data_IF_541590512082
#
_entry.id   IF_541590512082
#
_cell.length_a   1.000
_cell.length_b   1.000
_cell.length_c   1.000
_cell.angle_alpha   90.00
_cell.angle_beta   90.00
_cell.angle_gamma   90.00
#
_symmetry.space_group_name_H-M   'P 1'
#
loop_
_entity.id
_entity.type
_entity.pdbx_description
1 polymer ?
#
# COMPACT_ATOMS: atom_id res chain seq x y z
N UNK A 1 4.66 -16.17 -23.72
CA UNK A 1 4.80 -15.52 -23.21
C UNK A 1 4.67 -13.73 -23.03
N UNK A 2 4.48 -13.24 -22.23
CA UNK A 2 4.66 -11.49 -22.82
C UNK A 2 5.88 -10.54 -21.88
N UNK A 3 6.65 -9.99 -22.77
CA UNK A 3 7.48 -9.14 -22.04
C UNK A 3 6.56 -7.50 -22.30
N UNK A 4 6.48 -7.21 -20.85
CA UNK A 4 5.40 -5.83 -20.78
C UNK A 4 5.92 -4.57 -20.62
N UNK A 5 5.72 -3.95 -21.80
CA UNK A 5 6.24 -2.41 -21.94
C UNK A 5 5.07 -1.46 -21.04
N UNK A 6 5.45 0.00 -21.56
CA UNK A 6 4.27 0.35 -20.78
C UNK A 6 3.43 1.69 -22.09
N UNK A 7 4.30 1.11 -23.84
CA UNK A 7 3.72 1.26 -25.27
C UNK A 7 3.10 0.30 -25.28
N UNK A 8 3.61 -0.61 -25.50
CA UNK A 8 3.70 -2.16 -26.34
C UNK A 8 4.43 -3.07 -25.66
N UNK A 9 3.19 -4.39 -25.85
CA UNK A 9 3.93 -5.44 -25.70
C UNK A 9 4.11 -6.68 -26.33
N UNK A 10 5.84 -7.10 -25.92
CA UNK A 10 5.89 -8.17 -27.26
C UNK A 10 5.58 -9.63 -26.89
N UNK A 11 4.91 -10.49 -27.29
CA UNK A 11 4.35 -11.76 -27.16
C UNK A 11 4.85 -12.75 -28.24
N UNK A 12 5.54 -13.92 -27.34
CA UNK A 12 6.07 -14.50 -28.14
C UNK A 12 5.37 -16.30 -27.92
N UNK A 13 5.09 -17.11 -28.48
CA UNK A 13 4.88 -18.44 -28.22
C UNK A 13 5.95 -19.49 -28.80
N UNK A 14 5.76 -20.75 -28.62
CA UNK A 14 6.55 -21.80 -29.30
C UNK A 14 6.50 -21.33 -30.88
N UNK A 15 7.68 -21.99 -31.32
CA UNK A 15 7.92 -21.52 -33.04
C UNK A 15 7.30 -22.69 -33.46
N UNK A 16 6.36 -23.59 -32.95
CA UNK A 16 6.17 -24.58 -34.19
C UNK A 16 4.53 -24.32 -34.47
N UNK A 17 4.22 -23.26 -33.05
CA UNK A 17 2.86 -22.85 -32.96
C UNK A 17 2.00 -21.44 -34.15
N UNK A 18 3.11 -21.17 -35.09
CA UNK A 18 3.04 -19.79 -35.65
C UNK A 18 3.92 -19.80 -36.86
N UNK A 19 3.64 -19.51 -37.83
CA UNK A 19 4.76 -18.55 -38.96
C UNK A 19 5.12 -17.68 -38.25
N UNK A 20 4.57 -16.71 -37.32
CA UNK A 20 5.13 -15.70 -36.65
C UNK A 20 5.15 -15.92 -35.10
N UNK A 21 6.09 -16.22 -34.63
CA UNK A 21 5.72 -16.81 -33.14
C UNK A 21 6.17 -15.48 -32.36
N UNK A 22 6.52 -14.49 -32.65
CA UNK A 22 6.57 -13.29 -32.33
C UNK A 22 6.01 -12.37 -32.74
N UNK A 23 4.99 -11.51 -31.87
CA UNK A 23 4.06 -10.31 -32.17
C UNK A 23 4.31 -8.97 -31.07
N UNK A 24 3.88 -8.30 -31.57
CA UNK A 24 3.85 -6.90 -30.87
C UNK A 24 2.17 -6.18 -30.90
N UNK A 25 1.70 -5.91 -30.09
CA UNK A 25 0.53 -5.16 -29.57
C UNK A 25 0.54 -3.82 -28.99
N UNK A 26 0.16 -3.17 -29.06
CA UNK A 26 -0.84 -2.01 -28.07
C UNK A 26 -1.12 -1.99 -26.75
N UNK A 27 -1.06 -1.18 -26.35
CA UNK A 27 -1.63 -1.33 -24.89
C UNK A 27 -3.47 -0.99 -24.36
N UNK A 28 -3.61 -0.83 -25.86
CA UNK A 28 -5.02 -0.22 -25.88
C UNK A 28 -6.26 -1.27 -25.53
N UNK A 29 -7.12 -1.52 -24.54
CA UNK A 29 -8.03 -2.21 -24.44
C UNK A 29 -8.23 -3.48 -25.43
N UNK A 30 -8.73 -2.87 -26.85
CA UNK A 30 -9.15 -3.59 -28.39
C UNK A 30 -7.56 -4.31 -28.76
N UNK A 31 -6.26 -3.53 -28.32
CA UNK A 31 -4.77 -4.70 -28.42
C UNK A 31 -4.78 -5.72 -27.84
N UNK A 32 -4.65 -5.29 -26.27
CA UNK A 32 -4.83 -6.49 -25.55
C UNK A 32 -5.99 -7.70 -25.64
N UNK A 33 -7.05 -7.17 -25.92
CA UNK A 33 -8.26 -8.51 -26.44
C UNK A 33 -7.57 -9.39 -27.63
N UNK A 34 -6.92 -8.46 -29.07
CA UNK A 34 -6.59 -9.13 -29.87
C UNK A 34 -5.03 -9.84 -29.98
N UNK A 35 -4.11 -9.45 -28.59
CA UNK A 35 -3.51 -10.10 -27.85
C UNK A 35 -3.70 -11.45 -27.70
N UNK A 36 -5.10 -11.73 -26.98
CA UNK A 36 -5.66 -12.53 -26.37
C UNK A 36 -6.14 -13.69 -27.14
N UNK A 37 -7.11 -12.88 -28.45
CA UNK A 37 -7.56 -13.95 -29.52
C UNK A 37 -6.31 -14.68 -30.27
N UNK A 38 -5.49 -14.01 -30.71
CA UNK A 38 -4.23 -14.45 -31.11
C UNK A 38 -3.80 -16.07 -30.22
N UNK A 39 -3.49 -15.59 -28.91
CA UNK A 39 -2.95 -16.43 -27.69
C UNK A 39 -4.25 -17.96 -28.30
N UNK A 40 -5.42 -17.70 -28.34
CA UNK A 40 -6.54 -18.95 -28.15
C UNK A 40 -6.32 -19.35 -29.54
N UNK A 41 -6.28 -18.56 -30.66
CA UNK A 41 -5.87 -19.38 -32.18
C UNK A 41 -5.14 -20.34 -32.31
N UNK A 42 -3.49 -20.01 -31.47
CA UNK A 42 -2.34 -20.64 -31.30
C UNK A 42 -2.60 -21.73 -29.97
N UNK A 43 -4.20 -21.92 -29.75
CA UNK A 43 -3.74 -23.07 -28.82
C UNK A 43 -2.82 -23.12 -27.67
N UNK A 44 -3.04 -21.55 -26.84
CA UNK A 44 -2.28 -21.37 -26.15
C UNK A 44 -3.10 -21.54 -24.33
N UNK A 45 -2.67 -22.37 -23.50
CA UNK A 45 -3.62 -22.30 -22.25
C UNK A 45 -2.68 -21.40 -20.91
N UNK A 46 -1.49 -21.78 -21.19
CA UNK A 46 -0.72 -20.64 -20.35
C UNK A 46 0.38 -19.87 -20.46
N UNK A 47 0.65 -18.69 -20.04
CA UNK A 47 1.29 -17.62 -20.08
C UNK A 47 2.05 -17.03 -19.24
N UNK A 48 3.25 -17.13 -19.29
CA UNK A 48 4.08 -15.80 -18.49
C UNK A 48 4.09 -14.97 -18.96
N UNK A 49 4.52 -13.80 -17.79
CA UNK A 49 4.41 -12.20 -18.21
C UNK A 49 5.34 -11.63 -17.02
N UNK A 50 6.42 -10.76 -17.29
CA UNK A 50 6.83 -10.09 -15.75
C UNK A 50 6.26 -8.64 -15.45
N UNK A 51 6.20 -8.56 -14.23
CA UNK A 51 5.56 -8.11 -13.09
C UNK A 51 6.35 -6.67 -13.63
N UNK A 52 6.32 -5.90 -14.71
CA UNK A 52 6.63 -4.62 -14.73
C UNK A 52 5.74 -3.36 -14.48
N UNK A 53 6.51 -2.84 -13.32
CA UNK A 53 5.15 -1.41 -12.55
C UNK A 53 4.21 -2.28 -12.79
N UNK A 54 3.02 -1.12 -13.30
CA UNK A 54 1.38 -1.63 -13.35
C UNK A 54 1.22 -1.81 -14.55
N UNK A 55 1.98 -2.23 -15.61
CA UNK A 55 1.31 -2.47 -16.69
C UNK A 55 0.85 -3.85 -17.31
N UNK A 56 1.49 -4.68 -16.33
CA UNK A 56 0.67 -6.12 -16.55
C UNK A 56 -0.58 -6.31 -16.28
N UNK A 57 -1.00 -5.16 -15.06
CA UNK A 57 -2.58 -5.50 -14.54
C UNK A 57 -3.30 -5.47 -15.73
N UNK A 58 -3.60 -4.82 -16.65
CA UNK A 58 -4.83 -4.85 -17.57
C UNK A 58 -4.81 -5.75 -18.50
N UNK A 59 -3.88 -6.49 -18.73
CA UNK A 59 -3.72 -7.35 -19.93
C UNK A 59 -3.23 -9.06 -18.48
N UNK A 60 -3.03 -8.96 -17.76
CA UNK A 60 -3.15 -9.81 -16.84
C UNK A 60 -4.26 -9.90 -16.47
N UNK A 61 -5.87 -9.82 -16.44
CA UNK A 61 -6.99 -9.09 -15.98
C UNK A 61 -8.03 -9.56 -17.02
N UNK A 62 -7.44 -9.32 -18.36
CA UNK A 62 -8.19 -9.65 -19.71
C UNK A 62 -7.55 -11.13 -20.46
N UNK A 63 -6.25 -11.54 -19.93
CA UNK A 63 -5.99 -12.84 -19.88
C UNK A 63 -6.58 -14.00 -19.03
N UNK A 64 -6.90 -13.35 -17.45
CA UNK A 64 -7.23 -14.48 -16.72
C UNK A 64 -9.09 -14.49 -16.72
N UNK A 65 -9.69 -13.36 -17.57
CA UNK A 65 -11.07 -13.37 -17.84
C UNK A 65 -11.78 -14.17 -18.88
N UNK A 66 -10.23 -14.68 -19.85
CA UNK A 66 -10.33 -15.32 -20.91
C UNK A 66 -9.78 -17.08 -20.94
N UNK A 67 -9.68 -16.98 -19.48
CA UNK A 67 -8.99 -18.50 -19.00
C UNK A 67 -7.90 -19.35 -19.20
N UNK A 68 -6.99 -18.24 -19.42
CA UNK A 68 -5.63 -18.61 -19.41
C UNK A 68 -5.39 -19.00 -17.82
N UNK A 69 -4.33 -19.84 -17.64
CA UNK A 69 -3.37 -19.87 -16.92
C UNK A 69 -2.14 -18.73 -16.93
N UNK A 70 -1.83 -17.54 -15.81
CA UNK A 70 -1.13 -16.78 -15.88
C UNK A 70 -0.17 -16.26 -15.07
N UNK A 71 1.13 -17.02 -15.18
CA UNK A 71 2.34 -16.62 -14.33
C UNK A 71 2.84 -15.53 -14.63
N UNK A 72 2.47 -14.49 -13.16
CA UNK A 72 3.46 -13.34 -13.29
C UNK A 72 4.27 -13.36 -12.60
N UNK A 73 5.53 -13.66 -12.66
CA UNK A 73 7.13 -13.43 -12.81
C UNK A 73 7.59 -12.40 -12.01
N UNK A 74 8.71 -12.41 -11.42
CA UNK A 74 9.78 -11.43 -10.95
C UNK A 74 10.46 -11.08 -12.15
N UNK A 75 11.01 -9.56 -12.78
CA UNK A 75 11.99 -9.14 -13.58
C UNK A 75 13.47 -9.94 -13.00
N UNK A 76 13.59 -10.23 -11.79
CA UNK A 76 15.12 -10.16 -11.22
C UNK A 76 15.03 -12.16 -11.42
N UNK A 77 14.01 -12.91 -11.21
CA UNK A 77 14.55 -14.45 -11.24
C UNK A 77 14.23 -14.87 -12.63
N UNK A 78 13.66 -13.96 -13.59
CA UNK A 78 13.83 -13.99 -14.91
C UNK A 78 15.21 -13.89 -16.07
N UNK A 79 15.80 -12.51 -15.15
CA UNK A 79 17.02 -12.11 -15.53
C UNK A 79 18.12 -13.15 -14.89
N UNK A 80 18.30 -13.63 -13.96
CA UNK A 80 18.99 -14.40 -13.03
C UNK A 80 19.60 -16.20 -13.45
N UNK A 81 18.77 -16.34 -14.45
CA UNK A 81 18.42 -17.94 -15.11
C UNK A 81 19.86 -17.84 -16.12
N UNK A 82 20.90 -18.65 -15.55
CA UNK A 82 22.33 -19.03 -16.85
C UNK A 82 21.62 -19.14 -18.50
N UNK A 83 22.78 -18.74 -19.50
CA UNK A 83 22.41 -18.93 -20.52
C UNK A 83 21.30 -18.04 -21.60
N UNK A 84 21.29 -16.60 -20.97
CA UNK A 84 20.71 -15.91 -21.96
C UNK A 84 21.33 -15.51 -23.29
N UNK A 85 21.20 -15.73 -24.19
CA UNK A 85 21.79 -15.23 -25.77
C UNK A 85 21.63 -13.86 -25.91
N UNK A 86 21.99 -12.84 -26.62
CA UNK A 86 21.92 -11.39 -26.80
C UNK A 86 20.54 -11.03 -27.78
N UNK A 87 20.90 -12.33 -28.73
CA UNK A 87 20.09 -12.04 -29.51
C UNK A 87 18.21 -12.47 -29.58
N UNK A 88 18.11 -13.00 -28.40
CA UNK A 88 17.00 -13.45 -28.27
C UNK A 88 16.19 -12.01 -27.72
N UNK A 89 14.85 -11.80 -28.12
CA UNK A 89 14.02 -10.99 -27.60
C UNK A 89 13.57 -11.61 -25.68
N UNK A 90 13.36 -10.44 -24.91
CA UNK A 90 12.91 -10.52 -23.51
C UNK A 90 11.44 -11.91 -23.37
N UNK A 91 10.80 -11.38 -24.67
CA UNK A 91 9.12 -12.14 -24.30
C UNK A 91 10.00 -13.85 -25.25
N UNK A 92 10.71 -14.27 -25.85
CA UNK A 92 10.74 -15.33 -26.30
C UNK A 92 12.16 -16.17 -25.27
N UNK A 93 12.65 -14.92 -24.28
CA UNK A 93 13.18 -16.46 -23.39
C UNK A 93 12.71 -16.09 -22.26
N UNK A 94 11.71 -15.67 -21.98
CA UNK A 94 10.74 -15.70 -21.02
C UNK A 94 9.91 -16.81 -21.52
N UNK A 95 9.68 -17.15 -22.93
CA UNK A 95 8.97 -18.09 -23.33
C UNK A 95 9.06 -19.38 -22.75
N UNK A 96 10.74 -19.53 -23.67
CA UNK A 96 11.24 -20.82 -23.24
C UNK A 96 11.72 -21.12 -21.52
N UNK A 97 11.95 -20.17 -20.98
CA UNK A 97 12.02 -20.68 -19.08
C UNK A 97 10.63 -21.48 -18.93
N UNK A 98 9.44 -20.66 -19.35
CA UNK A 98 8.02 -21.07 -19.15
C UNK A 98 7.99 -22.28 -19.66
N UNK A 99 7.99 -22.82 -20.73
CA UNK A 99 8.28 -24.18 -21.30
C UNK A 99 8.96 -25.15 -20.75
N UNK A 100 10.48 -24.89 -20.27
CA UNK A 100 11.09 -25.70 -19.41
C UNK A 100 10.68 -25.71 -18.12
N UNK A 101 9.79 -24.99 -17.30
CA UNK A 101 9.06 -25.01 -16.04
C UNK A 101 10.51 -24.46 -14.86
N UNK A 102 11.17 -23.17 -15.59
CA UNK A 102 12.27 -22.75 -14.57
C UNK A 102 11.69 -21.42 -13.96
N UNK A 103 10.41 -21.19 -14.78
CA UNK A 103 10.41 -20.01 -13.57
C UNK A 103 9.23 -20.39 -12.44
N UNK A 104 9.47 -19.73 -11.32
CA UNK A 104 8.36 -19.41 -10.29
C UNK A 104 7.13 -18.67 -9.99
N UNK A 105 6.42 -18.48 -9.96
CA UNK A 105 4.89 -17.90 -10.49
C UNK A 105 5.14 -16.50 -8.90
N UNK A 106 5.01 -15.27 -9.09
CA UNK A 106 4.99 -14.70 -7.57
C UNK A 106 3.43 -14.93 -7.27
N UNK A 107 3.60 -14.62 -5.80
CA UNK A 107 2.07 -14.94 -5.33
C UNK A 107 0.78 -13.67 -5.73
N UNK A 108 -0.07 -13.55 -6.04
CA UNK A 108 -1.21 -12.87 -6.19
C UNK A 108 -2.25 -13.21 -5.37
N UNK A 109 -2.39 -12.37 -4.84
CA UNK A 109 -4.11 -12.06 -3.89
C UNK A 109 -4.70 -12.09 -5.10
N UNK A 110 -6.00 -12.98 -4.98
CA UNK A 110 -7.10 -12.81 -5.72
C UNK A 110 -8.61 -12.37 -4.75
N UNK A 111 -9.22 -11.71 -5.60
CA UNK A 111 -11.33 -11.15 -5.24
C UNK A 111 -11.10 -10.45 -3.94
N UNK A 112 -11.27 -10.25 -2.60
CA UNK A 112 -11.54 -9.67 -2.20
C UNK A 112 -10.05 -9.33 -1.10
N UNK A 113 -8.96 -10.04 -1.38
CA UNK A 113 -7.83 -10.00 -0.39
C UNK A 113 -7.14 -8.67 -1.52
N UNK A 114 -7.39 -9.22 -2.86
CA UNK A 114 -6.24 -8.25 -4.48
C UNK A 114 -7.15 -7.01 -3.77
N UNK A 115 -8.40 -6.86 -3.54
CA UNK A 115 -9.21 -4.82 -3.03
C UNK A 115 -8.36 -4.72 -1.64
N UNK A 116 -8.82 -6.43 -0.46
CA UNK A 116 -7.82 -5.21 0.42
C UNK A 116 -6.61 -4.69 0.28
N UNK A 117 -5.61 -5.58 -0.26
CA UNK A 117 -4.32 -5.30 -0.36
C UNK A 117 -4.24 -3.76 -1.45
N UNK A 118 -5.11 -3.37 -2.26
CA UNK A 118 -4.97 -2.10 -2.98
C UNK A 118 -5.26 -1.22 -1.94
N UNK A 119 -6.12 -0.77 -1.25
CA UNK A 119 -6.74 0.16 -0.18
C UNK A 119 -5.91 0.02 0.84
N UNK A 120 -5.26 -0.78 1.64
CA UNK A 120 -4.11 -1.31 2.04
C UNK A 120 -2.72 -0.03 1.60
N UNK A 121 -2.69 -0.40 0.50
CA UNK A 121 -1.13 0.66 0.33
C UNK A 121 -1.37 1.81 -0.21
N UNK A 122 -2.96 2.23 -0.71
CA UNK A 122 -3.19 3.56 -0.50
C UNK A 122 -3.20 3.90 0.47
N UNK A 123 -3.73 3.29 1.55
CA UNK A 123 -3.54 4.19 2.90
C UNK A 123 -2.52 4.42 3.29
N UNK A 124 -1.42 3.44 3.07
CA UNK A 124 0.22 3.45 3.59
C UNK A 124 0.69 4.74 2.75
N UNK A 125 -0.06 4.80 1.56
CA UNK A 125 1.08 6.36 0.93
C UNK A 125 0.12 7.20 1.45
N UNK A 126 -0.70 7.58 1.73
CA UNK A 126 -1.45 9.28 2.41
C UNK A 126 -1.35 9.26 3.67
N UNK A 127 -0.25 8.19 4.73
CA UNK A 127 0.05 8.41 5.96
C UNK A 127 1.48 8.95 5.48
N UNK A 128 2.37 8.39 4.55
CA UNK A 128 3.58 9.02 4.06
C UNK A 128 3.29 10.10 3.66
N UNK A 129 2.68 10.82 2.79
CA UNK A 129 2.12 12.01 2.51
C UNK A 129 1.66 12.61 3.60
N UNK A 130 0.81 12.53 4.61
CA UNK A 130 0.92 13.52 5.98
C UNK A 130 2.32 13.11 6.29
N UNK A 131 3.00 12.36 6.47
CA UNK A 131 4.47 13.22 7.20
C UNK A 131 5.40 13.64 6.49
N UNK A 132 5.04 13.45 5.44
CA UNK A 132 6.04 14.70 5.00
C UNK A 132 5.64 16.08 4.97
N UNK A 133 3.67 16.22 4.75
CA UNK A 133 3.51 17.35 5.33
C UNK A 133 3.54 17.99 7.16
N UNK A 134 3.71 17.04 7.89
CA UNK A 134 4.49 17.43 8.89
C UNK A 134 5.83 18.11 9.41
N UNK A 135 6.68 17.18 8.72
CA UNK A 135 7.52 18.23 7.95
C UNK A 135 7.61 19.45 7.87
N UNK A 136 6.80 19.65 6.76
CA UNK A 136 7.14 20.84 5.77
C UNK A 136 6.26 22.39 7.04
N UNK A 137 5.43 21.59 7.90
CA UNK A 137 4.81 22.43 9.22
C UNK A 137 6.07 22.45 10.07
N UNK A 138 6.97 21.96 10.92
CA UNK A 138 7.90 21.61 11.27
C UNK A 138 8.95 22.91 10.91
N UNK A 139 9.25 22.51 9.39
CA UNK A 139 10.23 23.53 9.06
C UNK A 139 9.62 24.80 8.87
N UNK A 140 8.36 25.29 8.56
CA UNK A 140 7.82 26.18 8.35
C UNK A 140 7.69 27.04 10.13
N UNK A 141 7.67 26.89 10.94
CA UNK A 141 7.58 26.75 12.14
C UNK A 141 9.01 27.30 12.53
N UNK A 142 10.04 26.39 12.41
CA UNK A 142 11.49 26.58 12.59
C UNK A 142 12.25 27.84 11.67
N UNK A 143 11.55 28.64 10.57
CA UNK A 143 12.12 29.42 9.69
C UNK A 143 11.50 30.57 10.38
N UNK A 144 10.57 30.31 11.39
CA UNK A 144 9.94 31.95 12.22
C UNK A 144 10.54 31.54 13.60
N UNK A 145 11.21 31.37 14.09
CA UNK A 145 11.81 30.16 15.48
C UNK A 145 10.72 30.00 16.66
N UNK A 146 9.80 29.43 16.06
CA UNK A 146 8.34 28.89 16.70
C UNK A 146 8.68 28.07 16.52
N UNK A 147 9.55 27.78 18.65
CA UNK A 147 9.79 26.41 18.91
C UNK A 147 8.77 25.30 19.15
N UNK A 148 7.66 25.14 18.91
CA UNK A 148 6.34 24.21 19.16
C UNK A 148 7.21 22.72 19.96
N UNK A 149 7.54 22.02 18.65
CA UNK A 149 8.23 20.75 19.05
C UNK A 149 9.15 20.63 20.12
N UNK A 150 9.86 21.52 20.99
CA UNK A 150 10.00 21.50 22.21
C UNK A 150 9.26 21.28 23.42
N UNK A 151 8.22 21.80 23.27
CA UNK A 151 7.24 21.88 24.36
C UNK A 151 6.35 20.81 23.80
N UNK A 152 5.82 20.13 23.00
CA UNK A 152 5.06 18.78 22.89
C UNK A 152 5.84 17.85 22.48
N UNK A 153 5.23 16.68 22.97
CA UNK A 153 6.07 15.59 22.33
C UNK A 153 5.49 15.16 20.77
N UNK A 154 4.32 15.36 20.70
CA UNK A 154 4.14 15.48 19.05
C UNK A 154 3.02 16.95 18.61
N UNK A 155 3.81 17.40 17.43
CA UNK A 155 2.98 18.90 17.01
C UNK A 155 1.88 18.90 16.36
N UNK A 156 1.38 17.50 15.90
CA UNK A 156 -0.10 16.61 15.86
C UNK A 156 -1.28 16.34 16.78
N UNK A 157 -0.32 16.09 17.97
CA UNK A 157 -1.29 15.79 19.31
C UNK A 157 -2.48 17.06 19.45
N UNK A 158 -3.04 16.70 20.33
CA UNK A 158 -3.88 17.46 20.68
C UNK A 158 -3.55 19.37 21.33
N UNK A 159 -2.53 18.98 22.05
CA UNK A 159 -2.19 20.54 22.21
C UNK A 159 -1.39 21.23 20.51
N UNK A 160 -0.67 20.39 20.19
CA UNK A 160 -0.08 21.14 19.05
C UNK A 160 -0.51 21.52 17.77
N UNK A 161 -1.78 20.48 17.02
CA UNK A 161 -2.72 20.76 16.27
C UNK A 161 -3.49 21.52 16.91
N UNK A 162 -4.23 22.19 18.16
CA UNK A 162 -4.98 23.95 18.65
C UNK A 162 -3.74 24.65 17.95
N UNK A 163 -2.53 24.50 18.38
CA UNK A 163 -1.82 25.69 18.62
C UNK A 163 -1.56 25.91 17.16
N UNK A 164 -1.30 25.18 16.23
CA UNK A 164 -1.29 25.17 14.73
C UNK A 164 -2.27 25.65 14.19
N UNK A 165 -3.53 25.13 14.37
CA UNK A 165 -4.68 26.27 14.12
C UNK A 165 -5.06 27.63 14.57
N UNK A 166 -4.43 28.01 15.03
CA UNK A 166 -4.78 29.02 16.23
C UNK A 166 -4.06 29.96 15.18
N UNK A 167 -2.73 29.67 15.14
CA UNK A 167 -1.89 30.24 14.53
C UNK A 167 -2.11 30.47 12.94
N UNK A 168 -2.46 29.49 12.19
CA UNK A 168 -3.06 29.56 10.88
C UNK A 168 -4.67 30.45 10.96
N UNK A 169 -5.05 30.80 11.98
CA UNK A 169 -6.21 31.11 12.25
C UNK A 169 -5.91 33.23 12.30
N UNK A 170 -5.07 33.40 12.43
CA UNK A 170 -3.87 34.90 12.43
C UNK A 170 -3.75 35.05 14.04
N UNK A 171 -3.81 34.00 14.89
CA UNK A 171 -3.62 33.96 16.56
C UNK A 171 -2.06 34.66 16.53
N UNK A 172 -1.35 35.56 17.26
CA UNK A 172 -0.19 35.80 17.59
C UNK A 172 0.82 35.86 18.96
N UNK A 173 -0.48 36.15 19.69
CA UNK A 173 -0.03 36.25 21.40
C UNK A 173 0.50 35.04 22.12
N UNK A 174 1.41 35.00 22.52
CA UNK A 174 1.81 33.28 22.64
C UNK A 174 1.41 33.26 24.32
N UNK A 175 0.75 34.05 25.06
CA UNK A 175 -0.22 33.44 25.85
C UNK A 175 -1.06 33.24 25.64
N UNK A 176 -2.35 33.72 24.24
CA UNK A 176 -3.13 32.86 23.95
C UNK A 176 -3.14 31.56 23.33
N UNK A 177 -1.85 31.55 22.94
CA UNK A 177 -1.61 30.27 21.91
C UNK A 177 -1.31 28.91 23.11
N UNK A 178 -0.78 29.81 24.22
CA UNK A 178 0.01 28.78 24.93
C UNK A 178 -1.67 27.68 25.96
N UNK A 179 -2.60 28.85 25.51
CA UNK A 179 -3.89 28.59 26.81
C UNK A 179 -4.55 27.05 25.92
N UNK A 180 -4.08 27.10 24.34
CA UNK A 180 -4.44 25.69 24.11
C UNK A 180 -3.86 24.74 24.55
N UNK A 181 -3.21 24.64 25.52
CA UNK A 181 -2.18 23.42 26.25
C UNK A 181 -3.38 22.52 26.57
N UNK A 182 -3.20 21.06 26.70
CA UNK A 182 -4.03 20.26 26.92
C UNK A 182 -3.10 19.78 28.84
N UNK A 183 -4.12 19.44 29.40
CA UNK A 183 -3.60 19.04 30.78
C UNK A 183 -2.88 18.33 30.83
N UNK A 184 -2.62 17.18 30.09
CA UNK A 184 -1.41 15.93 29.99
C UNK A 184 -0.46 16.84 29.01
N UNK A 185 -0.38 17.49 28.77
CA UNK A 185 0.77 18.56 28.19
C UNK A 185 2.36 19.06 29.56
N UNK A 186 3.29 18.28 29.46
CA UNK A 186 4.46 18.22 30.90
C UNK A 186 4.46 19.64 30.48
N UNK A 187 5.06 20.11 29.80
CA UNK A 187 5.81 21.85 29.70
C UNK A 187 4.33 22.70 30.00
N UNK A 188 5.02 23.69 31.20
CA UNK A 188 4.48 24.93 31.72
C UNK A 188 4.33 25.69 31.02
N UNK A 189 2.75 26.92 31.40
CA UNK A 189 2.75 27.89 30.47
C UNK A 189 3.58 28.53 29.89
N UNK A 190 4.17 28.99 31.08
CA UNK A 190 5.74 30.06 30.55
C UNK A 190 6.69 29.60 29.53
N UNK A 191 6.77 28.11 29.96
CA UNK A 191 7.87 27.25 28.68
C UNK A 191 7.20 27.35 27.21
N UNK A 192 6.00 27.35 27.28
CA UNK A 192 5.03 27.18 26.01
C UNK A 192 5.01 28.83 25.00
N UNK A 193 4.58 29.48 25.91
CA UNK A 193 4.79 30.87 25.52
C UNK A 193 5.96 31.50 24.94
N UNK A 194 7.27 31.08 25.80
CA UNK A 194 9.24 31.37 25.30
C UNK A 194 9.21 30.69 24.09
N UNK A 195 8.85 29.42 23.99
CA UNK A 195 8.75 28.39 22.76
C UNK A 195 7.80 29.00 21.75
N UNK A 196 6.66 29.89 21.71
CA UNK A 196 5.68 30.57 21.09
C UNK A 196 5.97 32.15 20.28
N UNK A 197 6.81 32.72 21.25
CA UNK A 197 7.59 34.12 20.68
C UNK A 197 8.67 33.77 19.42
N UNK A 198 7.71 34.33 18.49
CA UNK A 198 8.69 34.05 17.18
C UNK A 198 8.93 35.19 16.27
N UNK A 199 9.14 35.34 15.46
CA UNK A 199 9.13 36.23 13.48
C UNK A 199 8.13 35.80 12.94
N UNK A 200 7.06 36.23 13.55
CA UNK A 200 6.12 35.81 11.64
C UNK A 200 6.29 36.68 10.88
N UNK A 201 6.40 35.76 9.67
CA UNK A 201 6.77 36.02 8.33
C UNK A 201 5.58 35.73 7.65
N UNK A 202 4.93 36.65 6.68
CA UNK A 202 3.77 35.92 5.77
C UNK A 202 3.72 35.20 4.85
N UNK A 203 5.18 34.55 4.19
CA UNK A 203 5.53 33.61 3.46
C UNK A 203 5.45 32.40 4.10
N UNK A 204 6.37 32.23 5.42
CA UNK A 204 6.08 30.61 6.32
C UNK A 204 4.89 31.02 6.42
N UNK A 205 4.26 31.30 7.04
CA UNK A 205 2.27 31.58 7.83
C UNK A 205 1.83 30.56 6.58
N UNK A 206 1.78 31.37 5.11
CA UNK A 206 1.25 30.99 3.91
C UNK A 206 1.90 29.22 3.73
N UNK A 207 2.93 29.03 4.04
CA UNK A 207 3.53 27.86 3.99
C UNK A 207 3.28 26.81 5.29
N UNK A 208 2.95 27.14 6.33
CA UNK A 208 2.35 26.28 7.29
C UNK A 208 0.96 26.12 6.61
N UNK A 209 0.09 27.11 6.57
CA UNK A 209 -0.86 27.19 6.42
C UNK A 209 -1.82 25.77 5.23
N UNK A 210 -1.01 25.90 4.10
CA UNK A 210 -0.64 24.76 2.81
C UNK A 210 -0.53 23.68 3.51
N UNK A 211 0.34 23.82 4.52
CA UNK A 211 1.20 22.15 4.52
C UNK A 211 0.34 21.35 5.74
N UNK A 212 -0.75 22.72 6.43
CA UNK A 212 -1.97 22.06 7.55
C UNK A 212 -3.14 21.36 6.96
N UNK A 213 -3.27 22.33 5.23
CA UNK A 213 -4.73 22.02 4.83
C UNK A 213 -4.64 20.14 3.99
N UNK A 214 -2.99 20.45 3.45
CA UNK A 214 -3.08 19.25 3.05
C UNK A 214 -2.90 18.23 4.02
N UNK A 215 -2.48 17.83 4.54
CA UNK A 215 -2.41 17.72 6.28
C UNK A 215 -3.52 16.85 6.36
N UNK A 216 -4.44 17.63 7.12
CA UNK A 216 -6.49 17.42 6.89
C UNK A 216 -6.51 16.64 5.92
N UNK A 217 -6.18 17.07 4.64
CA UNK A 217 -6.97 16.30 3.36
C UNK A 217 -6.56 15.19 3.24
N UNK A 218 -5.44 14.73 3.80
CA UNK A 218 -4.37 13.51 3.62
C UNK A 218 -5.51 12.22 4.39
N UNK A 219 -5.36 13.25 5.95
CA UNK A 219 -6.17 12.43 7.38
C UNK A 219 -7.53 12.03 6.55
N UNK A 220 -8.47 12.66 6.12
CA UNK A 220 -9.87 12.21 5.34
C UNK A 220 -10.04 11.39 4.93
N UNK A 221 -8.46 11.63 3.49
CA UNK A 221 -8.79 9.96 2.72
C UNK A 221 -8.23 8.72 3.79
N UNK A 222 -7.41 8.75 4.47
CA UNK A 222 -7.27 7.66 5.25
C UNK A 222 -8.15 7.10 5.81
N UNK A 223 -9.30 8.41 6.68
CA UNK A 223 -10.28 7.80 7.35
C UNK A 223 -11.29 6.75 6.21
N UNK A 224 -11.17 7.69 5.24
CA UNK A 224 -12.17 6.62 3.88
C UNK A 224 -11.55 5.78 3.35
N UNK A 225 -10.43 5.29 3.48
CA UNK A 225 -9.64 3.94 3.33
C UNK A 225 -10.03 3.06 4.31
N UNK A 226 -9.83 3.93 5.43
CA UNK A 226 -10.21 2.78 6.70
C UNK A 226 -11.54 1.80 6.69
N UNK A 227 -12.75 2.96 5.99
CA UNK A 227 -14.19 2.53 5.89
C UNK A 227 -14.03 1.62 5.05
N UNK A 228 -13.43 1.31 3.57
CA UNK A 228 -13.37 0.59 2.47
C UNK A 228 -12.40 -0.67 3.21
N UNK A 229 -11.46 -0.31 3.88
CA UNK A 229 -10.96 -1.92 4.30
C UNK A 229 -11.82 -2.45 5.43
N UNK A 230 -12.37 -1.84 6.47
CA UNK A 230 -13.40 -1.98 7.40
C UNK A 230 -14.50 -2.73 6.82
N UNK A 231 -15.33 -2.62 5.61
CA UNK A 231 -16.23 -3.02 4.37
C UNK A 231 -15.57 -4.67 3.67
N UNK A 232 -14.52 -4.36 3.26
CA UNK A 232 -13.64 -5.23 2.50
C UNK A 232 -13.89 -6.52 3.39
N UNK A 233 -13.09 -6.40 4.90
CA UNK A 233 -13.27 -7.41 5.93
C UNK A 233 -14.87 -8.19 6.13
N UNK A 234 -15.55 -7.54 6.24
CA UNK A 234 -16.58 -7.70 6.80
C UNK A 234 -17.06 -8.63 5.58
N UNK A 235 -17.08 -8.48 4.38
CA UNK A 235 -17.03 -9.11 3.12
C UNK A 235 -16.42 -10.49 3.05
N UNK A 236 -14.83 -10.23 3.16
CA UNK A 236 -14.10 -11.39 3.57
C UNK A 236 -15.02 -13.07 4.34
N UNK A 237 -15.23 -11.88 5.51
CA UNK A 237 -16.07 -12.68 7.01
C UNK A 237 -17.41 -13.53 6.78
N UNK A 238 -18.10 -12.84 5.50
CA UNK A 238 -19.26 -13.68 5.42
C UNK A 238 -18.85 -14.56 4.32
N UNK A 239 -17.73 -14.71 3.84
CA UNK A 239 -17.00 -16.31 3.12
C UNK A 239 -16.46 -16.90 3.52
N UNK A 240 -16.37 -16.69 5.23
CA UNK A 240 -15.18 -17.71 5.41
C UNK A 240 -16.02 -18.79 6.12
N UNK A 241 -15.98 -20.03 6.31
CA UNK A 241 -16.44 -21.07 6.73
C UNK A 241 -15.78 -21.51 7.88
N UNK A 242 -15.08 -20.40 8.68
CA UNK A 242 -14.26 -21.12 9.63
C UNK A 242 -15.24 -20.85 11.05
N UNK A 243 -15.25 -21.64 11.79
CA UNK A 243 -15.60 -21.37 12.82
C UNK A 243 -14.72 -20.66 13.85
N UNK A 244 -15.60 -19.63 14.47
CA UNK A 244 -14.31 -18.38 14.80
C UNK A 244 -14.57 -18.79 16.70
N UNK A 245 -13.62 -19.09 17.40
CA UNK A 245 -14.24 -19.25 18.73
C UNK A 245 -14.15 -18.09 19.65
N UNK A 246 -13.97 -17.64 20.72
CA UNK A 246 -13.97 -17.18 21.86
C UNK A 246 -12.86 -15.87 21.71
N UNK A 247 -12.78 -14.84 21.42
CA UNK A 247 -11.45 -13.61 21.04
C UNK A 247 -10.91 -13.80 22.68
N UNK A 248 -9.59 -14.49 22.58
CA UNK A 248 -8.76 -14.14 23.87
C UNK A 248 -8.74 -12.98 24.61
N UNK A 249 -8.14 -12.21 25.45
CA UNK A 249 -7.54 -11.19 26.13
C UNK A 249 -6.59 -10.34 25.51
N UNK A 250 -6.87 -9.03 25.57
CA UNK A 250 -5.95 -8.52 24.68
C UNK A 250 -4.73 -8.18 25.18
N UNK A 251 -2.96 -8.94 24.61
CA UNK A 251 -2.08 -8.56 25.06
C UNK A 251 -1.45 -7.15 25.86
N UNK A 252 -2.00 -5.76 25.09
CA UNK A 252 -1.58 -4.97 25.10
C UNK A 252 -3.48 -3.63 24.38
N UNK A 253 -3.94 -2.81 25.12
CA UNK A 253 -4.52 -1.93 24.93
C UNK A 253 -3.97 -0.52 24.29
N UNK A 254 -2.71 -0.54 24.19
CA UNK A 254 -2.08 0.89 23.37
C UNK A 254 -2.45 1.14 22.08
N UNK A 255 -3.09 2.01 21.90
CA UNK A 255 -3.30 2.35 20.65
C UNK A 255 -2.21 2.92 19.33
N UNK A 256 -2.06 2.19 18.39
CA UNK A 256 -0.07 2.21 17.83
C UNK A 256 -0.76 3.84 16.80
N UNK A 257 0.26 4.69 16.58
CA UNK A 257 0.12 5.48 15.60
C UNK A 257 -0.35 5.14 14.40
N UNK A 258 -0.80 5.94 14.16
CA UNK A 258 -1.45 5.57 12.63
C UNK A 258 -2.40 4.42 12.00
N UNK A 259 -2.88 3.46 13.51
CA UNK A 259 -3.69 2.88 13.77
C UNK A 259 -5.27 3.32 13.00
N UNK A 260 -5.70 2.32 12.04
CA UNK A 260 -7.03 2.76 11.82
C UNK A 260 -7.83 2.81 12.59
N UNK A 261 -9.19 3.30 12.18
CA UNK A 261 -10.40 3.79 12.93
C UNK A 261 -11.46 3.01 13.08
N UNK A 262 -11.29 1.58 13.37
CA UNK A 262 -11.71 0.38 13.80
C UNK A 262 -11.20 -0.78 14.28
N UNK A 263 -11.89 -1.86 14.84
CA UNK A 263 -11.33 -2.47 15.70
C UNK A 263 -10.92 -3.80 15.13
N UNK A 264 -9.19 -3.57 14.15
CA UNK A 264 -8.99 -4.46 13.71
C UNK A 264 -9.01 -6.09 14.38
N UNK A 265 -8.27 -5.93 15.35
CA UNK A 265 -8.21 -7.22 16.16
C UNK A 265 -9.75 -8.24 15.93
N UNK A 266 -10.95 -7.68 16.25
CA UNK A 266 -11.96 -8.28 16.71
C UNK A 266 -12.57 -8.31 15.11
N UNK A 267 -12.34 -7.82 14.12
CA UNK A 267 -12.53 -8.19 12.34
C UNK A 267 -11.43 -8.99 11.93
N UNK A 268 -10.17 -9.53 12.26
CA UNK A 268 -9.40 -10.50 11.50
C UNK A 268 -9.58 -11.76 12.51
N UNK A 269 -9.81 -11.58 13.49
CA UNK A 269 -10.21 -12.72 14.57
C UNK A 269 -11.95 -13.39 13.76
N UNK A 270 -12.55 -12.27 13.78
CA UNK A 270 -13.80 -13.39 12.61
C UNK A 270 -13.67 -13.89 11.43
N UNK A 271 -12.70 -13.38 10.75
CA UNK A 271 -12.02 -14.03 9.77
C UNK A 271 -11.27 -14.91 9.23
N UNK A 272 -10.51 -14.98 10.45
CA UNK A 272 -8.94 -16.03 10.51
C UNK A 272 -9.44 -17.64 11.16
N UNK A 273 -10.87 -16.85 12.58
CA UNK A 273 -10.77 -17.62 13.60
C UNK A 273 -9.16 -17.34 14.39
N UNK A 274 -8.85 -16.97 14.43
CA UNK A 274 -7.21 -16.80 15.14
C UNK A 274 -6.90 -15.68 15.11
N UNK A 275 -6.77 -14.73 16.85
CA UNK A 275 -6.52 -13.88 16.73
C UNK A 275 -4.30 -13.82 16.58
N UNK A 276 -3.82 -13.47 15.78
CA UNK A 276 -2.48 -13.20 15.45
C UNK A 276 -1.71 -12.04 16.28
N UNK A 277 -2.89 -11.62 16.92
CA UNK A 277 -2.21 -10.67 18.18
C UNK A 277 -1.59 -11.01 19.39
N UNK A 278 -1.67 -12.17 19.29
CA UNK A 278 -1.04 -13.23 20.27
C UNK A 278 0.31 -13.19 20.12
N UNK A 279 0.65 -13.61 19.11
CA UNK A 279 2.71 -13.25 18.39
C UNK A 279 2.82 -11.67 18.82
N UNK A 280 4.31 -12.50 19.90
CA UNK A 280 4.90 -11.28 19.88
C UNK A 280 5.43 -10.58 19.33
N UNK A 281 5.12 -8.91 19.35
CA UNK A 281 5.70 -8.08 17.90
C UNK A 281 4.48 -8.20 17.18
N UNK A 282 3.62 -8.94 16.79
CA UNK A 282 2.62 -8.85 15.57
C UNK A 282 1.70 -7.83 16.33
N UNK A 283 1.41 -6.28 16.19
CA UNK A 283 0.46 -5.69 16.74
C UNK A 283 -0.86 -5.98 15.20
N UNK A 284 -2.47 -5.41 15.62
CA UNK A 284 -3.32 -5.46 14.77
C UNK A 284 -3.38 -5.08 13.08
N UNK A 285 -2.46 -3.75 13.21
CA UNK A 285 -2.17 -2.77 12.05
C UNK A 285 -0.98 -3.78 11.17
N UNK A 286 -0.44 -4.51 11.94
CA UNK A 286 0.63 -5.38 11.16
C UNK A 286 0.50 -6.85 10.81
N UNK A 287 -0.78 -7.30 11.77
CA UNK A 287 -1.50 -8.77 11.20
C UNK A 287 -2.18 -7.98 10.13
N UNK A 288 -3.13 -7.18 10.12
CA UNK A 288 -4.17 -6.43 8.73
C UNK A 288 -3.10 -6.39 7.44
N UNK A 289 -1.66 -5.82 7.65
CA UNK A 289 -1.05 -5.55 6.58
C UNK A 289 -0.37 -7.72 6.16
N UNK A 290 -0.59 -8.26 7.08
CA UNK A 290 0.18 -9.43 6.26
C UNK A 290 -1.15 -10.36 5.68
N UNK A 291 -2.33 -10.21 6.43
CA UNK A 291 -3.87 -11.02 5.84
C UNK A 291 -3.50 -10.35 4.59
N UNK A 292 -3.47 -8.86 4.23
CA UNK A 292 -3.68 -8.05 3.08
C UNK A 292 -2.69 -8.73 1.44
N UNK A 293 -1.45 -8.57 2.09
CA UNK A 293 -0.39 -9.16 1.78
C UNK A 293 -0.66 -11.07 1.26
N UNK A 294 -0.75 -11.66 1.88
CA UNK A 294 -0.64 -12.85 1.85
C UNK A 294 -1.99 -13.92 1.96
N UNK A 295 -3.44 -13.20 2.11
CA UNK A 295 -4.86 -13.81 2.46
C UNK A 295 -4.58 -14.56 3.41
N UNK A 296 -5.56 -15.57 3.50
CA UNK A 296 -6.38 -15.78 4.54
C UNK A 296 -6.28 -17.62 4.47
N UNK A 297 -5.44 -17.55 3.35
CA UNK A 297 -5.22 -19.41 3.03
C UNK A 297 -3.61 -19.22 2.88
N UNK A 298 -3.05 -19.75 3.28
CA UNK A 298 -1.65 -20.18 3.27
C UNK A 298 -1.15 -21.64 2.92
N UNK A 299 -1.74 -22.29 2.05
CA UNK A 299 -1.91 -23.47 1.35
C UNK A 299 -0.54 -23.39 -0.07
N UNK A 300 -0.77 -22.18 -0.93
CA UNK A 300 0.13 -21.60 -1.62
C UNK A 300 1.94 -21.62 -0.89
N UNK A 301 2.21 -22.13 0.41
CA UNK A 301 3.16 -22.26 1.43
C UNK A 301 3.05 -23.21 2.00
N UNK A 302 4.38 -24.50 1.31
CA UNK A 302 3.82 -25.91 1.80
C UNK A 302 5.00 -25.61 3.52
N UNK A 303 5.23 -25.10 3.40
CA UNK A 303 5.85 -24.48 5.10
C UNK A 303 6.37 -23.27 5.40
N UNK A 304 6.88 -23.09 6.31
CA UNK A 304 7.34 -21.67 6.71
C UNK A 304 8.94 -20.74 6.09
N UNK A 305 9.48 -22.10 5.56
CA UNK A 305 10.87 -22.23 4.60
C UNK A 305 10.23 -21.27 3.38
N UNK A 306 9.48 -22.01 2.79
CA UNK A 306 8.71 -21.42 1.40
C UNK A 306 8.22 -19.90 1.81
N UNK A 307 7.25 -19.40 2.67
CA UNK A 307 7.24 -18.16 3.01
C UNK A 307 7.68 -17.15 3.41
N UNK A 308 9.02 -17.37 3.72
CA UNK A 308 10.11 -16.56 4.13
C UNK A 308 11.20 -16.72 2.60
#
# INVERSE_FOLDING_TARGET
>A
AIDVGAKMHVAAIGPDRASEPVRTFGTFTDDLNRLADWFQECGIETVAMESTGVYWIPVFEILEQRGFEVLLVNARDAKHVPGRKTDISDAQWLQRLHEFGLLRASFLPKGEIAALRAYLRQRERLVELSATHIQHMQKALMQMNVQVHHVVSDIMGVTGLRILRAIVAGERDPGVLAANRDRRCHADVETIQRALTGNWRAEHLFALEQALALYDTCQEKVVACDKKIEATLKRIEAQSAKPVGELPPARSTKRQPNAVDFDVRTALHAVLGVDLTQIHGLGPYLALKLVGECGTDLSAWPSAKHFT
#
